data_IF_905923906754
#
_entry.id   IF_905923906754
#
_cell.length_a   1.000
_cell.length_b   1.000
_cell.length_c   1.000
_cell.angle_alpha   90.00
_cell.angle_beta   90.00
_cell.angle_gamma   90.00
#
_symmetry.space_group_name_H-M   'P 1'
#
loop_
_entity.id
_entity.type
_entity.pdbx_description
1 polymer ?
#
# COMPACT_ATOMS: atom_id res chain seq x y z
N UNK A 1 -16.81 -12.18 6.39
CA UNK A 1 -15.66 -12.99 7.14
C UNK A 1 -14.73 -11.93 7.06
N UNK A 2 -14.17 -11.58 8.85
CA UNK A 2 -13.08 -10.64 8.90
C UNK A 2 -11.97 -11.23 9.30
N UNK A 3 -10.77 -10.88 8.94
CA UNK A 3 -9.47 -11.89 9.23
C UNK A 3 -9.04 -10.60 9.69
N UNK A 4 -8.75 -10.51 10.86
CA UNK A 4 -7.32 -10.15 11.79
C UNK A 4 -6.22 -10.44 12.06
N UNK A 5 -4.88 -9.41 11.47
CA UNK A 5 -3.75 -9.79 11.63
C UNK A 5 -2.84 -9.21 12.58
N UNK A 6 -2.45 -10.10 13.26
CA UNK A 6 -1.41 -9.27 14.76
C UNK A 6 -0.04 -8.98 13.83
N UNK A 7 0.23 -7.80 14.09
CA UNK A 7 1.42 -7.35 13.62
C UNK A 7 2.55 -7.05 15.17
N UNK A 8 3.76 -7.65 15.32
CA UNK A 8 4.62 -6.90 15.88
C UNK A 8 5.38 -5.53 14.97
N UNK A 9 5.02 -4.37 15.57
CA UNK A 9 5.52 -2.81 15.24
C UNK A 9 6.83 -2.24 16.04
N UNK A 10 7.89 -1.33 15.70
CA UNK A 10 8.69 -0.58 16.70
C UNK A 10 8.44 0.18 16.36
N UNK A 11 7.71 1.13 17.53
CA UNK A 11 7.40 2.44 17.90
C UNK A 11 8.85 3.09 17.93
N UNK A 12 8.93 3.84 17.13
CA UNK A 12 10.20 4.94 17.67
C UNK A 12 10.09 5.43 19.01
N UNK A 13 11.52 5.27 19.64
CA UNK A 13 11.67 6.21 21.21
C UNK A 13 10.63 5.61 21.66
N UNK A 14 9.81 3.86 21.68
CA UNK A 14 8.91 3.63 22.73
C UNK A 14 9.05 1.84 22.51
N UNK A 15 9.71 1.42 22.20
CA UNK A 15 9.67 -0.16 21.62
C UNK A 15 9.10 -0.79 21.35
N UNK A 16 8.74 -2.19 21.33
CA UNK A 16 7.57 -3.48 20.68
C UNK A 16 5.72 -2.37 21.07
N UNK A 17 5.26 -2.73 19.81
CA UNK A 17 4.15 -2.40 20.09
C UNK A 17 2.91 -3.25 19.52
N UNK A 18 1.64 -4.00 19.78
CA UNK A 18 1.00 -4.56 19.02
C UNK A 18 0.03 -4.25 18.07
N UNK A 19 0.04 -3.81 17.13
CA UNK A 19 -1.10 -3.61 16.27
C UNK A 19 -2.17 -4.54 15.58
N UNK A 20 -3.38 -4.63 15.92
CA UNK A 20 -4.27 -5.18 15.40
C UNK A 20 -5.06 -5.08 13.66
N UNK A 21 -4.29 -5.22 12.63
CA UNK A 21 -4.70 -5.37 11.48
C UNK A 21 -6.07 -5.78 11.15
N UNK A 22 -7.37 -5.01 10.27
CA UNK A 22 -8.18 -5.56 9.94
C UNK A 22 -8.36 -4.68 8.94
N UNK A 23 -8.32 -3.62 8.29
CA UNK A 23 -8.21 -3.19 6.86
C UNK A 23 -7.46 -2.89 6.13
N UNK A 24 -7.25 -2.74 4.72
CA UNK A 24 -6.39 -1.96 4.50
C UNK A 24 -6.81 -1.56 3.21
N UNK A 25 -6.19 -0.25 2.94
CA UNK A 25 -6.92 0.76 1.79
C UNK A 25 -5.92 1.40 1.23
N UNK A 26 -5.82 1.23 0.03
CA UNK A 26 -4.77 1.90 -0.90
C UNK A 26 -5.26 2.72 -1.34
N UNK A 27 -4.20 4.13 -1.70
CA UNK A 27 -4.63 5.26 -2.56
C UNK A 27 -3.87 5.35 -3.48
N UNK A 28 -4.27 5.32 -4.88
CA UNK A 28 -4.15 5.59 -6.01
C UNK A 28 -4.06 6.93 -6.42
N UNK A 29 -3.50 7.45 -7.44
CA UNK A 29 -2.85 8.81 -8.17
C UNK A 29 -3.52 9.63 -6.86
N UNK A 30 -2.74 9.99 -5.65
CA UNK A 30 -2.89 10.59 -4.52
C UNK A 30 -1.73 11.65 -4.74
N UNK A 31 -1.13 12.03 -5.58
CA UNK A 31 -0.17 13.00 -5.71
C UNK A 31 -1.01 14.21 -5.84
N UNK A 32 -0.13 15.35 -4.96
CA UNK A 32 -0.47 16.86 -5.72
C UNK A 32 -0.29 17.28 -7.07
N UNK A 33 0.73 16.92 -7.51
CA UNK A 33 1.19 17.29 -9.10
C UNK A 33 -0.09 16.75 -9.92
N UNK A 34 -0.83 17.44 -10.39
CA UNK A 34 -1.66 17.44 -11.71
C UNK A 34 -1.21 16.95 -12.95
N UNK A 35 -0.20 17.51 -13.20
CA UNK A 35 0.96 17.39 -14.55
C UNK A 35 1.65 15.89 -14.45
N UNK A 36 2.00 15.62 -13.40
CA UNK A 36 2.46 14.79 -13.08
C UNK A 36 1.50 13.20 -13.14
N UNK A 37 0.58 13.66 -12.40
CA UNK A 37 -0.82 12.73 -12.22
C UNK A 37 -0.99 12.27 -14.07
N UNK A 38 -1.58 13.35 -14.72
CA UNK A 38 -2.16 13.39 -15.82
C UNK A 38 -1.40 12.62 -16.72
N UNK A 39 0.07 12.53 -16.80
CA UNK A 39 1.19 12.19 -17.53
C UNK A 39 1.03 11.00 -17.55
N UNK A 40 0.82 9.91 -15.97
CA UNK A 40 0.72 8.79 -15.73
C UNK A 40 -0.49 7.99 -16.58
N UNK A 41 -1.46 9.28 -15.85
CA UNK A 41 -2.82 8.62 -16.91
C UNK A 41 -3.01 7.98 -18.82
N UNK A 42 -1.90 9.09 -19.00
CA UNK A 42 -1.40 8.84 -20.98
C UNK A 42 -0.63 7.64 -20.53
N UNK A 43 0.23 7.44 -19.81
CA UNK A 43 1.39 5.73 -20.30
C UNK A 43 0.21 4.75 -19.57
N UNK A 44 -0.98 4.83 -18.95
CA UNK A 44 -1.82 3.78 -18.88
C UNK A 44 -2.48 3.52 -20.44
N UNK A 45 -3.10 4.70 -20.33
CA UNK A 45 -3.69 4.80 -21.41
C UNK A 45 -2.80 4.52 -23.18
N UNK A 46 -1.99 4.45 -23.03
CA UNK A 46 -1.17 3.62 -24.35
C UNK A 46 -0.54 2.22 -24.11
N UNK A 47 -1.06 1.41 -22.62
CA UNK A 47 -0.90 0.51 -22.74
C UNK A 47 -2.22 -0.18 -23.00
N UNK A 48 -3.60 0.49 -23.26
CA UNK A 48 -4.99 0.05 -22.86
C UNK A 48 -5.84 -0.02 -21.64
N UNK A 49 -4.80 0.51 -20.65
CA UNK A 49 -6.10 0.47 -19.28
C UNK A 49 -6.90 1.74 -19.49
N UNK A 50 -8.07 1.72 -18.60
CA UNK A 50 -9.22 2.57 -19.16
C UNK A 50 -8.74 3.66 -18.11
N UNK A 51 -8.67 5.12 -18.50
CA UNK A 51 -8.89 5.86 -17.07
C UNK A 51 -9.95 5.73 -16.04
N UNK A 52 -10.00 6.30 -15.29
CA UNK A 52 -10.42 6.12 -13.90
C UNK A 52 -11.59 7.20 -13.82
N UNK A 53 -12.44 6.52 -13.33
CA UNK A 53 -13.98 7.70 -13.17
C UNK A 53 -13.64 8.98 -11.69
N UNK A 54 -12.74 8.71 -11.16
CA UNK A 54 -12.11 9.28 -10.06
C UNK A 54 -11.19 9.52 -9.45
N UNK A 55 -10.27 10.55 -9.42
CA UNK A 55 -8.93 10.93 -8.33
C UNK A 55 -9.47 11.39 -7.02
N UNK A 56 -8.72 11.15 -5.85
CA UNK A 56 -7.38 10.17 -6.11
C UNK A 56 -8.68 8.61 -6.54
N UNK A 57 -8.07 7.46 -6.61
CA UNK A 57 -8.42 6.08 -6.68
C UNK A 57 -8.37 5.38 -5.24
N UNK A 58 -9.21 4.75 -4.39
CA UNK A 58 -9.37 3.90 -3.19
C UNK A 58 -9.36 2.49 -3.56
N UNK A 59 -8.14 1.34 -3.40
CA UNK A 59 -8.83 0.02 -3.33
C UNK A 59 -8.72 -0.60 -2.10
N UNK A 60 -8.83 -1.71 -2.03
CA UNK A 60 -8.85 -3.01 -0.71
C UNK A 60 -8.12 -3.95 -1.28
N UNK A 61 -7.35 -4.59 -0.17
CA UNK A 61 -7.18 -5.80 -0.26
C UNK A 61 -7.13 -6.34 1.07
N UNK A 62 -6.93 -7.95 0.91
CA UNK A 62 -7.50 -8.65 2.17
C UNK A 62 -6.19 -8.19 3.42
N UNK A 63 -6.69 -7.91 4.53
CA UNK A 63 -5.55 -7.92 5.49
C UNK A 63 -4.35 -8.86 5.74
N UNK A 64 -4.63 -10.22 5.37
CA UNK A 64 -3.62 -11.07 5.51
C UNK A 64 -2.26 -10.88 4.27
N UNK A 65 -2.70 -10.27 3.70
CA UNK A 65 -1.94 -9.59 2.35
C UNK A 65 -0.71 -8.98 3.05
N UNK A 66 -0.75 -8.36 4.03
CA UNK A 66 0.39 -6.93 5.01
C UNK A 66 0.64 -7.85 5.65
N UNK A 67 2.55 -7.74 5.21
CA UNK A 67 3.61 -8.66 5.91
C UNK A 67 4.62 -7.45 6.56
N UNK A 68 5.48 -7.89 7.59
CA UNK A 68 6.77 -7.34 8.03
C UNK A 68 7.98 -8.21 7.77
N UNK A 69 7.83 -9.29 6.58
CA UNK A 69 9.12 -10.01 6.56
C UNK A 69 10.08 -9.21 5.26
N UNK A 70 11.57 -9.62 5.35
CA UNK A 70 12.35 -9.06 4.88
C UNK A 70 12.17 -9.27 3.34
N UNK A 71 11.60 -10.36 3.15
CA UNK A 71 11.31 -11.22 1.08
C UNK A 71 9.91 -11.27 1.37
N UNK A 72 9.46 -11.43 -0.13
CA UNK A 72 8.26 -12.05 -0.21
C UNK A 72 8.05 -13.29 -1.29
N UNK A 73 7.31 -14.07 -1.78
CA UNK A 73 6.99 -15.01 -2.84
C UNK A 73 5.99 -14.30 -3.70
N UNK A 74 6.51 -14.22 -4.62
CA UNK A 74 5.37 -13.46 -5.86
C UNK A 74 5.59 -14.53 -7.34
N UNK A 75 4.43 -14.56 -7.86
CA UNK A 75 3.86 -15.53 -9.01
C UNK A 75 5.43 -16.08 -10.23
N UNK A 76 5.90 -14.96 -10.66
CA UNK A 76 6.45 -14.38 -11.08
C UNK A 76 7.29 -12.98 -11.34
N UNK A 77 7.83 -13.07 -12.68
CA UNK A 77 9.06 -11.71 -12.60
C UNK A 77 8.48 -10.57 -13.24
N UNK A 78 7.28 -10.26 -13.20
CA UNK A 78 6.68 -9.19 -14.37
C UNK A 78 6.10 -8.46 -12.90
N UNK A 79 6.39 -8.46 -11.49
CA UNK A 79 5.99 -7.39 -10.07
C UNK A 79 7.21 -6.39 -10.20
N UNK A 80 6.52 -5.31 -9.48
CA UNK A 80 7.40 -4.10 -9.02
C UNK A 80 6.97 -3.98 -7.85
N UNK A 81 7.82 -3.45 -6.90
CA UNK A 81 7.55 -2.54 -5.66
C UNK A 81 7.34 -0.96 -5.84
N UNK A 82 6.21 -0.29 -5.06
CA UNK A 82 6.06 0.89 -5.00
C UNK A 82 5.99 1.39 -3.89
N UNK A 83 7.21 2.19 -3.56
CA UNK A 83 7.48 2.72 -2.16
C UNK A 83 6.28 3.83 -1.91
N UNK A 84 5.94 3.57 -0.40
CA UNK A 84 4.64 4.70 0.06
C UNK A 84 4.57 4.85 1.31
N UNK A 85 4.41 5.92 2.12
CA UNK A 85 4.44 6.27 3.31
C UNK A 85 2.76 5.09 3.47
N UNK A 86 2.62 4.68 4.37
CA UNK A 86 1.78 3.43 5.32
C UNK A 86 1.59 4.81 6.56
N UNK A 87 -0.01 5.02 6.92
CA UNK A 87 -0.45 5.36 8.08
C UNK A 87 -1.62 4.42 8.71
N UNK A 88 -1.26 4.16 9.92
CA UNK A 88 -1.90 3.11 10.58
C UNK A 88 -2.75 4.13 11.68
N UNK A 89 -3.69 4.01 11.73
CA UNK A 89 -4.47 4.70 13.24
C UNK A 89 -4.91 4.01 14.39
N UNK A 90 -4.45 4.28 15.41
CA UNK A 90 -4.31 4.16 16.78
C UNK A 90 -5.43 4.78 17.76
N UNK A 91 -5.59 4.22 18.73
CA UNK A 91 -6.66 5.00 19.98
C UNK A 91 -5.74 6.24 20.04
N UNK A 92 -4.55 6.63 19.96
CA UNK A 92 -3.74 7.68 20.82
C UNK A 92 -3.22 8.03 19.38
N UNK A 93 -3.64 7.79 18.30
CA UNK A 93 -3.21 8.85 17.39
C UNK A 93 -2.55 7.92 15.84
N UNK A 94 -2.40 8.77 15.17
CA UNK A 94 -1.70 8.41 13.90
C UNK A 94 -0.56 8.33 13.61
N UNK A 95 -0.23 6.78 13.36
CA UNK A 95 1.67 6.18 13.21
C UNK A 95 1.68 6.28 12.23
N UNK A 96 2.71 6.66 11.32
CA UNK A 96 3.34 6.36 10.13
C UNK A 96 4.47 5.44 10.01
N UNK A 97 4.70 4.72 8.61
CA UNK A 97 5.97 3.76 8.51
C UNK A 97 5.88 4.10 6.57
N UNK A 98 6.61 2.78 6.01
CA UNK A 98 7.16 3.23 5.11
C UNK A 98 7.10 1.51 4.44
N UNK A 99 6.03 1.31 3.58
CA UNK A 99 5.51 -0.02 2.81
C UNK A 99 6.10 0.23 1.49
N UNK A 100 5.66 -0.72 0.68
CA UNK A 100 5.40 -1.65 -0.87
C UNK A 100 4.36 -1.63 -1.26
N UNK A 101 3.56 -1.43 -1.89
CA UNK A 101 2.26 -1.08 -2.39
C UNK A 101 2.93 -2.53 -4.04
N UNK A 102 3.39 -3.15 -3.02
CA UNK A 102 3.77 -4.24 -4.41
C UNK A 102 2.41 -4.59 -5.57
N UNK A 103 3.00 -4.39 -7.00
CA UNK A 103 1.75 -4.95 -7.54
C UNK A 103 2.10 -5.86 -8.84
N UNK A 104 1.86 -6.51 -9.48
CA UNK A 104 1.96 -7.75 -10.25
C UNK A 104 1.42 -6.43 -11.84
N UNK A 105 2.74 -6.09 -12.97
CA UNK A 105 2.29 -5.20 -13.93
C UNK A 105 1.77 -5.73 -14.82
N UNK A 106 1.47 -7.49 -15.39
CA UNK A 106 1.09 -7.79 -16.14
C UNK A 106 -0.76 -7.91 -15.79
N UNK A 107 -0.99 -8.14 -14.53
CA UNK A 107 -2.39 -8.31 -14.10
C UNK A 107 -2.87 -6.96 -14.22
N UNK A 108 -2.11 -5.73 -13.77
CA UNK A 108 -2.95 -4.24 -14.02
C UNK A 108 -3.40 -3.47 -15.14
N UNK A 109 -2.51 -4.29 -15.88
CA UNK A 109 -3.36 -3.81 -17.29
C UNK A 109 -4.29 -4.33 -17.90
N UNK A 110 -4.64 -6.05 -17.15
CA UNK A 110 -6.64 -6.14 -16.98
C UNK A 110 -7.13 -5.50 -15.98
N UNK A 111 -6.72 -5.21 -14.99
CA UNK A 111 -7.25 -4.59 -13.65
C UNK A 111 -6.46 -4.42 -12.57
N UNK A 112 -5.89 -2.67 -12.32
CA UNK A 112 -5.87 -2.53 -11.12
C UNK A 112 -6.06 -3.43 -9.94
N UNK A 113 -7.20 -3.24 -9.83
CA UNK A 113 -8.07 -3.32 -8.25
C UNK A 113 -6.96 -5.43 -7.84
N UNK A 114 -7.27 -6.01 -8.79
CA UNK A 114 -6.67 -7.31 -9.01
C UNK A 114 -5.62 -7.69 -8.91
N UNK A 115 -4.74 -6.59 -9.50
CA UNK A 115 -2.98 -6.64 -9.16
C UNK A 115 -2.83 -6.30 -7.59
N UNK A 116 -3.31 -5.24 -7.39
CA UNK A 116 -3.01 -5.13 -5.92
C UNK A 116 -3.52 -5.95 -4.93
N UNK A 117 -4.37 -7.06 -5.46
CA UNK A 117 -4.64 -7.89 -4.34
C UNK A 117 -3.78 -9.08 -4.44
N UNK A 118 -3.61 -9.18 -5.41
CA UNK A 118 -2.07 -10.75 -5.89
C UNK A 118 -0.95 -10.86 -5.46
N UNK A 119 -0.40 -9.42 -4.96
CA UNK A 119 1.19 -9.59 -4.01
C UNK A 119 1.09 -9.09 -2.82
N UNK A 120 1.66 -9.34 -1.93
CA UNK A 120 1.42 -9.18 -0.59
C UNK A 120 1.89 -7.65 -0.44
N UNK A 121 1.68 -6.96 0.44
CA UNK A 121 2.49 -5.43 0.85
C UNK A 121 3.70 -5.84 2.29
N UNK A 122 4.27 -4.78 1.74
CA UNK A 122 5.55 -5.21 2.59
C UNK A 122 5.29 -3.89 3.28
N UNK A 123 5.73 -3.68 4.81
CA UNK A 123 5.92 -2.79 5.47
C UNK A 123 6.62 -2.95 6.30
N UNK A 124 7.98 -1.56 6.71
CA UNK A 124 8.72 -2.03 7.36
C UNK A 124 8.38 -2.04 9.29
N UNK A 125 9.07 -2.90 10.06
CA UNK A 125 8.50 -3.38 11.12
C UNK A 125 8.42 -2.10 11.71
N UNK A 126 10.08 -0.75 11.96
CA UNK A 126 9.52 0.33 12.21
C UNK A 126 8.88 1.99 11.90
N UNK A 127 7.95 2.15 12.58
CA UNK A 127 7.00 3.61 12.94
C UNK A 127 6.88 4.36 13.49
N UNK A 128 6.60 5.63 13.43
CA UNK A 128 6.94 6.87 14.18
C UNK A 128 5.22 6.90 14.29
N UNK A 129 5.17 8.22 15.41
CA UNK A 129 4.16 9.11 15.72
C UNK A 129 3.90 9.76 14.38
N UNK A 130 2.87 10.42 13.76
CA UNK A 130 3.13 11.18 12.68
C UNK A 130 2.94 12.88 13.03
N UNK A 131 2.93 12.53 14.27
CA UNK A 131 3.28 14.18 14.89
C UNK A 131 4.82 14.67 15.09
N UNK A 132 4.96 13.73 15.29
CA UNK A 132 7.01 13.91 15.17
C UNK A 132 7.61 13.88 13.83
N UNK A 133 6.88 13.78 12.89
CA UNK A 133 7.45 13.60 11.60
C UNK A 133 6.70 14.17 10.17
N UNK A 134 5.69 15.12 10.63
CA UNK A 134 4.89 15.50 9.24
C UNK A 134 5.76 17.34 8.90
#
# INVERSE_FOLDING_TARGET
MTVKIDLKLQLAGSGEIDYALDNIIIGGLTGIDVEAIEKHLDELAEIGVTRPSAIPLFFRAAADMVSTADEIQVIGEDTSGEAEFVLLGTADGMLVGVGSDHTDRKVEAYSIAVSKQMCPKVMAPEVWKYEDVK
#
